data_IF_619117739608
#
_entry.id   IF_619117739608
#
_cell.length_a   1.000
_cell.length_b   1.000
_cell.length_c   1.000
_cell.angle_alpha   90.00
_cell.angle_beta   90.00
_cell.angle_gamma   90.00
#
_symmetry.space_group_name_H-M   'P 1'
#
loop_
_entity.id
_entity.type
_entity.pdbx_description
1 polymer ?
#
# COMPACT_ATOMS: atom_id res chain seq x y z
N UNK A 1 -1.69 -15.56 -16.27
CA UNK A 1 -1.33 -14.76 -15.40
C UNK A 1 -0.73 -15.65 -14.53
N UNK A 2 0.17 -15.27 -13.82
CA UNK A 2 0.51 -15.60 -12.19
C UNK A 2 -0.57 -15.51 -11.45
N UNK A 3 -0.98 -16.61 -11.13
CA UNK A 3 -2.20 -16.68 -9.66
C UNK A 3 -1.55 -16.44 -8.43
N UNK A 4 -0.39 -15.92 -8.25
CA UNK A 4 0.21 -15.65 -6.66
C UNK A 4 -0.32 -14.24 -6.86
N UNK A 5 -0.47 -13.34 -5.29
CA UNK A 5 -0.95 -12.36 -5.08
C UNK A 5 0.77 -11.52 -5.33
N UNK A 6 0.50 -10.26 -5.91
CA UNK A 6 0.99 -9.11 -6.16
C UNK A 6 1.76 -8.93 -5.04
N UNK A 7 3.54 -8.71 -4.82
CA UNK A 7 3.99 -8.23 -3.98
C UNK A 7 4.71 -6.98 -4.07
N UNK A 8 3.85 -5.61 -3.07
CA UNK A 8 4.24 -4.73 -3.24
C UNK A 8 4.97 -3.98 -2.56
N UNK A 9 5.85 -2.96 -3.42
CA UNK A 9 6.58 -2.00 -1.79
C UNK A 9 6.11 0.03 -2.14
N UNK A 10 6.09 0.40 -1.12
CA UNK A 10 5.89 1.67 -1.13
C UNK A 10 7.15 3.10 -1.09
N UNK A 11 7.53 3.73 -1.94
CA UNK A 11 8.59 4.42 -1.66
C UNK A 11 8.35 6.21 -1.61
N UNK A 12 8.46 6.45 -0.66
CA UNK A 12 7.98 7.40 -0.12
C UNK A 12 6.45 7.69 0.14
N UNK A 13 6.29 7.93 2.28
CA UNK A 13 4.95 7.62 2.58
C UNK A 13 4.56 9.06 2.81
N UNK A 14 4.48 10.14 2.22
CA UNK A 14 3.79 11.78 2.17
C UNK A 14 2.30 11.69 1.65
N UNK A 15 2.36 13.15 1.72
CA UNK A 15 0.52 13.24 1.24
C UNK A 15 0.23 12.68 -0.04
N UNK A 16 0.84 12.22 -0.93
CA UNK A 16 0.84 11.64 -2.15
C UNK A 16 0.21 10.06 -2.03
N UNK A 17 0.93 9.46 -1.32
CA UNK A 17 1.03 7.95 -1.30
C UNK A 17 -0.41 7.53 -0.39
N UNK A 18 -1.07 8.32 0.09
CA UNK A 18 -2.40 8.32 0.88
C UNK A 18 -3.58 8.69 -0.28
N UNK A 19 -3.02 9.05 -1.09
CA UNK A 19 -4.10 9.03 -2.39
C UNK A 19 -4.17 8.13 -3.32
N UNK A 20 -2.48 7.13 -3.23
CA UNK A 20 -2.15 5.77 -4.45
C UNK A 20 -3.18 4.57 -3.20
N UNK A 21 -3.04 4.44 -1.97
CA UNK A 21 -4.02 3.41 -1.31
C UNK A 21 -5.53 3.68 -1.65
N UNK A 22 -5.71 5.22 -1.69
CA UNK A 22 -7.45 5.53 -1.90
C UNK A 22 -7.87 4.71 -3.49
N UNK A 23 -6.91 4.67 -4.64
CA UNK A 23 -7.23 4.27 -5.81
C UNK A 23 -6.77 2.98 -5.54
N UNK A 24 -5.69 2.23 -4.75
CA UNK A 24 -5.71 0.83 -4.67
C UNK A 24 -6.64 0.19 -4.06
N UNK A 25 -7.41 0.80 -2.67
CA UNK A 25 -8.76 0.09 -1.87
C UNK A 25 -9.69 0.28 -3.59
N UNK A 26 -10.01 1.36 -4.43
CA UNK A 26 -10.94 0.97 -5.27
C UNK A 26 -10.85 -0.06 -6.55
N UNK A 27 -9.39 -0.45 -6.85
CA UNK A 27 -9.61 -1.37 -7.76
C UNK A 27 -9.60 -2.66 -6.98
N UNK A 28 -9.06 -2.90 -5.49
CA UNK A 28 -9.43 -3.87 -5.13
C UNK A 28 -10.87 -4.14 -4.38
N UNK A 29 -11.97 -3.28 -4.46
CA UNK A 29 -12.64 -3.60 -4.10
C UNK A 29 -13.56 -3.99 -5.69
N UNK A 30 -13.27 -3.71 -7.24
CA UNK A 30 -13.54 -3.51 -8.47
C UNK A 30 -12.90 -5.36 -8.63
N UNK A 31 -12.41 -6.01 -7.82
CA UNK A 31 -11.60 -7.44 -8.02
C UNK A 31 -10.63 -7.10 -8.76
N UNK A 32 -9.60 -5.90 -9.38
CA UNK A 32 -9.15 -5.82 -9.96
C UNK A 32 -7.78 -6.07 -9.80
N UNK A 33 -7.23 -5.96 -7.94
CA UNK A 33 -5.72 -6.01 -7.98
C UNK A 33 -6.40 -6.81 -6.19
N UNK A 34 -5.09 -7.77 -6.39
CA UNK A 34 -5.46 -8.39 -5.42
C UNK A 34 -3.71 -8.60 -4.31
N UNK A 35 -2.92 -7.42 -4.71
CA UNK A 35 -1.60 -7.02 -3.86
C UNK A 35 -1.46 -6.99 -2.82
N UNK A 36 -0.19 -7.75 -2.49
CA UNK A 36 0.21 -7.56 -0.68
C UNK A 36 0.58 -6.81 -0.73
N UNK A 37 0.72 -5.77 0.18
CA UNK A 37 1.89 -4.78 0.48
C UNK A 37 2.93 -5.26 1.98
N UNK A 38 3.95 -5.26 1.31
CA UNK A 38 5.18 -6.12 1.97
C UNK A 38 6.48 -4.90 2.56
N UNK A 39 6.64 -4.13 1.99
CA UNK A 39 7.61 -2.89 2.51
C UNK A 39 6.75 -1.62 2.37
N UNK A 40 7.28 -0.87 3.00
CA UNK A 40 7.59 0.76 2.81
C UNK A 40 8.47 1.43 3.28
N UNK A 41 8.99 2.71 2.59
CA UNK A 41 10.53 3.28 2.67
C UNK A 41 10.09 5.30 2.33
N UNK A 42 10.70 5.76 3.77
CA UNK A 42 10.34 7.06 3.52
C UNK A 42 12.00 7.47 4.10
N UNK A 43 12.38 8.94 4.26
CA UNK A 43 13.53 8.99 4.32
C UNK A 43 13.21 9.91 6.04
N UNK A 44 12.00 10.08 6.63
CA UNK A 44 11.11 10.20 8.16
C UNK A 44 10.52 9.10 8.53
N UNK A 45 11.49 8.70 9.38
CA UNK A 45 10.63 7.23 9.59
C UNK A 45 9.32 7.25 10.78
N UNK A 46 8.85 8.31 10.99
CA UNK A 46 7.42 8.52 11.42
C UNK A 46 6.61 8.93 10.42
N UNK A 47 6.71 9.21 9.01
CA UNK A 47 6.28 8.92 8.20
C UNK A 47 5.96 7.72 7.48
N UNK A 48 6.88 6.85 7.80
CA UNK A 48 6.90 5.27 7.12
C UNK A 48 6.35 4.43 8.61
N UNK A 49 6.24 4.72 9.16
CA UNK A 49 5.69 3.98 10.69
C UNK A 49 4.16 4.31 10.45
N UNK A 50 3.37 4.98 10.37
CA UNK A 50 2.31 5.66 10.27
C UNK A 50 1.67 5.39 8.64
N UNK A 51 2.25 5.00 7.74
CA UNK A 51 1.97 4.36 6.35
C UNK A 51 2.03 2.98 6.82
N UNK A 52 3.02 2.54 7.04
CA UNK A 52 2.90 0.69 7.33
C UNK A 52 1.78 0.29 8.54
N UNK A 53 1.17 1.28 9.70
CA UNK A 53 0.03 0.78 10.43
C UNK A 53 -0.98 1.28 9.67
N UNK A 54 -1.03 2.42 8.75
CA UNK A 54 -2.10 2.51 7.57
C UNK A 54 -3.07 1.60 6.95
N UNK A 55 -1.84 0.65 5.91
CA UNK A 55 -1.54 -0.14 5.21
C UNK A 55 -2.27 -1.55 5.79
N UNK A 56 -1.33 -1.89 6.87
CA UNK A 56 -2.14 -2.85 8.04
C UNK A 56 -3.72 -2.55 7.95
N UNK A 57 -3.94 -1.51 8.60
CA UNK A 57 -5.56 -1.31 8.73
C UNK A 57 -6.39 -1.74 7.64
N UNK A 58 -6.28 -1.13 6.54
CA UNK A 58 -6.61 -1.44 5.46
C UNK A 58 -6.53 -2.76 4.25
N UNK A 59 -5.44 -3.06 3.78
CA UNK A 59 -4.96 -4.61 3.70
C UNK A 59 -4.15 -5.62 4.66
N UNK A 60 -4.30 -5.31 5.62
CA UNK A 60 -3.88 -6.67 5.93
C UNK A 60 -5.24 -7.39 6.29
#
# INVERSE_FOLDING_TARGET
>A
MPTDPLKWAMIGCGGIAKTHLKALEDLRSRGIDDAIFTAVCDNNEDNARAFAQELETRFG
#
